data_IF_013595846606
#
_entry.id   IF_013595846606
#
_cell.length_a   1.000
_cell.length_b   1.000
_cell.length_c   1.000
_cell.angle_alpha   90.00
_cell.angle_beta   90.00
_cell.angle_gamma   90.00
#
_symmetry.space_group_name_H-M   'P 1'
#
loop_
_entity.id
_entity.type
_entity.pdbx_description
1 polymer ?
#
# COMPACT_ATOMS: atom_id res chain seq x y z
N UNK A 1 -77.28 24.29 8.39
CA UNK A 1 -76.59 25.36 8.24
C UNK A 1 -75.36 24.90 9.79
N UNK A 2 -73.95 24.84 9.39
CA UNK A 2 -73.18 24.87 10.20
C UNK A 2 -71.98 23.60 10.37
N UNK A 3 -71.09 24.28 8.69
CA UNK A 3 -69.87 23.47 8.45
C UNK A 3 -68.44 23.62 9.62
N UNK A 4 -68.73 22.80 10.37
CA UNK A 4 -67.48 22.59 10.87
C UNK A 4 -66.13 21.97 10.73
N UNK A 5 -65.09 22.53 9.79
CA UNK A 5 -64.11 22.42 9.20
C UNK A 5 -63.28 22.67 10.14
N UNK A 6 -62.81 21.68 10.85
CA UNK A 6 -61.80 20.95 11.57
C UNK A 6 -60.10 21.38 10.96
N UNK A 7 -59.83 23.14 10.99
CA UNK A 7 -58.68 23.07 10.40
C UNK A 7 -57.87 22.80 11.46
N UNK A 8 -56.88 21.79 11.51
CA UNK A 8 -55.79 21.25 12.10
C UNK A 8 -54.72 21.94 12.14
N UNK A 9 -53.94 23.13 12.71
CA UNK A 9 -52.52 24.05 12.17
C UNK A 9 -51.94 22.74 12.13
N UNK A 10 -51.44 23.03 10.63
CA UNK A 10 -50.04 21.95 10.25
C UNK A 10 -49.51 22.74 11.23
N UNK A 11 -48.70 21.54 12.02
CA UNK A 11 -47.74 21.33 12.76
C UNK A 11 -46.16 21.86 12.04
N UNK A 12 -45.73 22.77 12.28
CA UNK A 12 -44.31 23.63 12.04
C UNK A 12 -43.49 22.35 11.88
N UNK A 13 -43.09 21.94 10.52
CA UNK A 13 -41.74 21.07 11.16
C UNK A 13 -40.69 21.75 11.44
N UNK A 14 -40.20 21.49 12.77
CA UNK A 14 -38.79 21.72 13.03
C UNK A 14 -37.72 21.49 12.63
N UNK A 15 -37.17 22.19 11.91
CA UNK A 15 -35.99 22.12 10.82
C UNK A 15 -35.12 21.88 12.22
N UNK A 16 -34.79 20.52 12.15
CA UNK A 16 -33.12 20.17 13.24
C UNK A 16 -32.27 20.62 12.28
N UNK A 17 -31.85 22.09 12.49
CA UNK A 17 -30.49 22.43 11.81
C UNK A 17 -29.25 22.56 13.25
N UNK A 18 -29.27 22.49 14.52
CA UNK A 18 -28.73 22.27 15.33
C UNK A 18 -27.50 21.17 15.06
N UNK A 19 -27.31 20.40 14.55
CA UNK A 19 -26.86 18.73 14.30
C UNK A 19 -26.36 19.07 12.90
N UNK A 20 -26.51 20.24 12.20
CA UNK A 20 -25.46 20.58 10.73
C UNK A 20 -24.49 21.04 11.66
N UNK A 21 -24.54 22.04 12.40
CA UNK A 21 -22.95 22.65 12.80
C UNK A 21 -22.37 22.14 14.02
N UNK A 22 -22.82 21.20 14.05
CA UNK A 22 -21.83 20.22 15.33
C UNK A 22 -20.84 19.52 14.45
N UNK A 23 -21.99 18.74 12.97
CA UNK A 23 -21.03 18.11 12.12
C UNK A 23 -20.61 18.72 10.97
N UNK A 24 -20.41 20.44 11.28
CA UNK A 24 -19.79 21.25 9.76
C UNK A 24 -18.46 20.98 11.15
N UNK A 25 -18.45 21.48 12.41
CA UNK A 25 -17.04 21.89 12.95
C UNK A 25 -16.57 20.31 13.83
N UNK A 26 -17.12 18.74 13.49
CA UNK A 26 -16.41 17.53 13.28
C UNK A 26 -15.69 17.63 12.30
N UNK A 27 -16.55 17.82 11.06
CA UNK A 27 -15.98 17.56 9.79
C UNK A 27 -14.48 18.36 9.49
N UNK A 28 -14.14 19.46 10.19
CA UNK A 28 -13.32 20.81 10.02
C UNK A 28 -12.35 20.24 11.18
N UNK A 29 -12.19 19.62 11.77
CA UNK A 29 -11.35 19.17 13.10
C UNK A 29 -10.95 18.21 12.39
N UNK A 30 -11.61 17.01 11.71
CA UNK A 30 -11.27 16.00 11.04
C UNK A 30 -10.27 16.10 9.60
N UNK A 31 -10.93 17.07 9.37
CA UNK A 31 -10.26 17.48 8.22
C UNK A 31 -8.91 17.92 8.69
N UNK A 32 -8.27 18.91 9.16
CA UNK A 32 -7.36 19.64 9.87
C UNK A 32 -6.03 18.45 10.29
N UNK A 33 -6.74 17.47 11.45
CA UNK A 33 -6.11 16.13 11.77
C UNK A 33 -5.27 15.50 10.36
N UNK A 34 -5.90 15.46 9.12
CA UNK A 34 -6.04 14.53 8.23
C UNK A 34 -4.91 15.08 7.85
N UNK A 35 -5.11 16.46 7.64
CA UNK A 35 -4.12 17.02 7.05
C UNK A 35 -2.55 17.15 7.73
N UNK A 36 -2.97 17.51 9.18
CA UNK A 36 -1.53 16.98 10.13
C UNK A 36 -0.84 15.92 9.55
N UNK A 37 -1.85 15.02 9.45
CA UNK A 37 -0.71 13.56 9.58
C UNK A 37 -0.69 13.35 8.27
N UNK A 38 -1.22 14.05 6.79
CA UNK A 38 -0.80 13.93 5.45
C UNK A 38 0.89 14.66 5.46
N UNK A 39 0.95 15.92 6.21
CA UNK A 39 2.13 16.74 6.44
C UNK A 39 3.04 15.89 7.08
N UNK A 40 2.90 15.22 8.07
CA UNK A 40 3.95 14.31 8.79
C UNK A 40 4.01 12.84 7.80
N UNK A 41 3.75 12.29 7.02
CA UNK A 41 3.84 11.32 6.63
C UNK A 41 4.55 11.67 5.36
N UNK A 42 4.46 13.13 4.36
CA UNK A 42 4.93 13.64 3.54
C UNK A 42 7.04 13.93 4.11
N UNK A 43 6.59 14.45 5.13
CA UNK A 43 8.44 14.75 5.53
C UNK A 43 9.15 14.17 5.25
N UNK A 44 8.86 12.63 5.37
CA UNK A 44 10.10 11.36 5.18
C UNK A 44 10.24 11.16 3.66
N UNK A 45 9.58 11.44 3.11
CA UNK A 45 9.73 11.50 1.30
C UNK A 45 10.15 12.90 0.83
N UNK A 46 10.11 14.17 1.37
CA UNK A 46 10.70 15.59 0.87
C UNK A 46 11.78 15.23 1.75
N UNK A 47 12.20 15.01 2.39
CA UNK A 47 13.73 14.54 3.06
C UNK A 47 14.62 13.37 2.34
N UNK A 48 14.09 12.02 1.77
CA UNK A 48 14.57 11.28 0.46
C UNK A 48 15.07 12.32 -0.55
N UNK A 49 13.71 12.74 -1.10
CA UNK A 49 13.79 14.03 -2.39
C UNK A 49 15.02 14.87 -2.27
N UNK A 50 15.27 15.53 -0.82
CA UNK A 50 16.44 16.87 -1.00
C UNK A 50 17.78 15.72 -0.50
N UNK A 51 17.65 14.84 0.02
CA UNK A 51 18.87 13.64 0.28
C UNK A 51 19.38 13.25 -0.80
N UNK A 52 18.47 12.46 -2.13
CA UNK A 52 19.04 12.35 -3.47
C UNK A 52 19.75 13.22 -4.30
N UNK A 53 19.34 14.47 -3.80
CA UNK A 53 19.98 15.47 -4.93
C UNK A 53 21.21 16.16 -3.85
N UNK A 54 21.51 16.25 -2.50
CA UNK A 54 22.65 16.31 -2.13
C UNK A 54 24.21 15.55 -2.95
N UNK A 55 25.23 16.70 -2.92
CA UNK A 55 26.44 16.20 -2.87
C UNK A 55 26.35 15.26 -2.16
N UNK A 56 27.43 14.03 -2.62
CA UNK A 56 28.06 13.17 -1.87
C UNK A 56 28.58 13.61 -0.03
N UNK A 57 29.43 14.35 -0.34
CA UNK A 57 29.75 14.68 1.25
C UNK A 57 29.12 15.51 1.98
N UNK A 58 28.11 15.48 1.50
CA UNK A 58 26.84 16.41 2.41
C UNK A 58 25.46 15.69 3.18
N UNK A 59 25.96 14.23 2.57
CA UNK A 59 25.02 12.96 2.93
C UNK A 59 25.55 12.66 4.34
N UNK A 60 26.86 12.45 4.36
CA UNK A 60 27.51 11.72 5.55
C UNK A 60 28.24 12.90 6.35
N UNK A 61 27.78 14.07 6.69
CA UNK A 61 28.16 14.87 6.97
C UNK A 61 27.70 15.21 8.80
N UNK A 62 28.66 15.65 9.40
CA UNK A 62 28.14 16.00 10.57
C UNK A 62 28.50 16.94 11.12
N UNK A 63 27.44 18.12 11.46
CA UNK A 63 25.99 17.56 11.99
C UNK A 63 25.18 17.53 10.48
N UNK A 64 23.82 16.59 10.33
CA UNK A 64 23.23 16.12 9.48
C UNK A 64 22.67 17.46 8.64
N UNK A 65 22.91 18.26 7.69
CA UNK A 65 22.28 19.06 6.97
C UNK A 65 20.86 18.40 6.36
N UNK A 66 19.75 19.40 7.01
CA UNK A 66 18.13 19.42 6.61
C UNK A 66 17.82 19.87 5.16
N UNK A 67 18.25 20.78 4.61
CA UNK A 67 18.18 20.70 3.31
C UNK A 67 19.06 21.07 2.75
N UNK A 68 19.61 20.38 1.18
CA UNK A 68 21.10 20.59 0.32
C UNK A 68 21.56 22.24 0.48
N UNK A 69 22.61 22.21 0.05
CA UNK A 69 23.44 23.98 0.13
C UNK A 69 23.46 24.19 -1.25
N UNK A 70 23.58 22.76 -2.10
CA UNK A 70 22.89 23.22 -3.79
C UNK A 70 22.59 22.18 -4.04
N UNK A 71 21.72 22.01 -5.06
CA UNK A 71 21.14 21.15 -5.59
C UNK A 71 21.74 20.14 -6.86
N UNK A 72 22.37 19.16 -7.01
CA UNK A 72 23.11 18.44 -7.66
C UNK A 72 22.36 16.82 -8.75
N UNK A 73 22.61 16.45 -9.54
CA UNK A 73 22.30 15.55 -10.05
C UNK A 73 23.81 14.87 -10.48
N UNK A 74 24.61 14.91 -9.64
CA UNK A 74 26.36 14.01 -9.73
C UNK A 74 25.49 12.42 -9.18
N UNK A 75 25.28 12.12 -8.22
CA UNK A 75 25.08 11.03 -7.54
C UNK A 75 24.23 10.14 -8.83
N UNK A 76 23.09 10.59 -9.36
CA UNK A 76 22.03 10.12 -10.45
C UNK A 76 22.99 9.13 -11.68
N UNK A 77 24.21 10.33 -12.14
CA UNK A 77 24.91 10.04 -13.03
C UNK A 77 25.98 9.49 -12.83
N UNK A 78 26.89 9.18 -11.45
CA UNK A 78 27.89 8.57 -11.54
C UNK A 78 26.67 7.26 -11.12
N UNK A 79 25.68 7.03 -10.55
CA UNK A 79 24.97 5.75 -10.19
C UNK A 79 24.90 5.14 -11.53
N UNK A 80 24.12 5.94 -12.92
CA UNK A 80 23.85 5.08 -13.62
C UNK A 80 24.89 4.80 -14.59
N UNK A 81 25.87 5.35 -14.55
CA UNK A 81 27.01 4.89 -15.02
C UNK A 81 28.37 3.94 -14.43
N UNK A 82 28.16 3.73 -13.30
CA UNK A 82 28.47 2.96 -12.52
C UNK A 82 28.32 1.59 -12.10
N UNK A 83 26.83 1.13 -12.10
CA UNK A 83 25.98 0.26 -11.80
C UNK A 83 24.54 0.09 -12.94
N UNK A 84 24.38 -1.03 -13.06
CA UNK A 84 23.46 -2.01 -13.84
C UNK A 84 21.95 -1.42 -13.67
N UNK A 85 21.46 -0.22 -13.06
CA UNK A 85 20.67 0.23 -12.23
C UNK A 85 19.01 -0.36 -13.39
N UNK A 86 19.50 -0.02 -15.08
CA UNK A 86 18.28 -0.24 -15.68
C UNK A 86 17.93 -1.86 -15.83
N UNK A 87 19.13 -2.62 -15.74
CA UNK A 87 18.40 -4.55 -15.48
C UNK A 87 17.90 -4.58 -14.38
N UNK A 88 18.50 -3.83 -13.22
CA UNK A 88 17.42 -4.94 -11.87
C UNK A 88 15.90 -3.45 -11.79
N UNK A 89 16.15 -2.53 -12.88
CA UNK A 89 15.06 -2.01 -12.72
C UNK A 89 13.46 -3.22 -13.74
N UNK A 90 14.42 -3.42 -14.82
CA UNK A 90 13.71 -4.00 -15.56
C UNK A 90 13.50 -6.19 -15.13
N UNK A 91 14.31 -6.58 -14.43
CA UNK A 91 14.23 -7.69 -13.50
C UNK A 91 12.74 -7.49 -12.46
N UNK A 92 12.92 -6.41 -11.83
CA UNK A 92 12.56 -6.11 -10.98
C UNK A 92 10.52 -6.38 -11.75
N UNK A 93 10.65 -5.02 -12.59
CA UNK A 93 8.91 -5.38 -13.34
C UNK A 93 9.00 -6.39 -13.96
N UNK A 94 9.88 -7.09 -14.57
CA UNK A 94 9.66 -8.09 -15.16
C UNK A 94 8.71 -9.27 -14.34
N UNK A 95 9.72 -9.39 -13.00
CA UNK A 95 9.22 -10.37 -12.23
C UNK A 95 7.93 -10.13 -11.77
N UNK A 96 8.10 -8.66 -11.22
CA UNK A 96 6.10 -8.68 -10.39
C UNK A 96 5.35 -8.37 -11.03
N UNK A 97 5.17 -8.20 -12.66
CA UNK A 97 4.43 -8.22 -13.66
C UNK A 97 3.97 -9.64 -13.97
N UNK A 98 4.74 -10.46 -14.10
CA UNK A 98 4.28 -11.73 -14.33
C UNK A 98 3.92 -12.66 -12.62
N UNK A 99 4.68 -12.40 -11.82
CA UNK A 99 3.73 -13.08 -10.37
C UNK A 99 2.43 -12.50 -10.15
N UNK A 100 2.03 -10.96 -10.56
CA UNK A 100 1.02 -10.44 -9.86
C UNK A 100 -0.20 -10.82 -11.38
N UNK A 101 0.52 -10.92 -11.91
CA UNK A 101 -0.50 -11.77 -13.44
C UNK A 101 -1.06 -13.29 -13.05
N UNK A 102 -0.16 -13.98 -12.71
CA UNK A 102 -0.27 -15.42 -12.30
C UNK A 102 -0.75 -15.73 -11.17
N UNK A 103 -0.31 -14.96 -9.84
CA UNK A 103 -1.28 -14.95 -8.71
C UNK A 103 -2.99 -14.31 -8.85
N UNK A 104 -3.28 -13.37 -9.66
CA UNK A 104 -4.53 -13.17 -9.77
C UNK A 104 -5.30 -13.99 -10.15
N UNK A 105 -4.58 -14.60 -11.91
CA UNK A 105 -5.88 -15.78 -12.63
C UNK A 105 -5.82 -16.69 -11.19
N UNK A 106 -4.75 -17.25 -10.68
CA UNK A 106 -5.02 -18.64 -9.77
C UNK A 106 -5.48 -18.08 -8.63
N UNK A 107 -5.71 -16.98 -7.76
CA UNK A 107 -6.08 -16.83 -7.01
C UNK A 107 -8.15 -16.36 -7.52
N UNK A 108 -8.04 -15.98 -8.63
CA UNK A 108 -9.04 -15.32 -8.71
C UNK A 108 -10.07 -16.88 -9.07
N UNK A 109 -9.61 -17.77 -9.80
CA UNK A 109 -10.41 -19.36 -9.78
C UNK A 109 -10.51 -20.25 -8.26
N UNK A 110 -9.45 -19.62 -7.76
CA UNK A 110 -9.64 -20.72 -6.17
C UNK A 110 -10.47 -19.72 -5.62
N UNK A 111 -10.52 -18.41 -5.47
CA UNK A 111 -11.90 -17.80 -5.02
C UNK A 111 -12.99 -18.22 -5.40
N UNK A 112 -13.53 -18.59 -6.73
CA UNK A 112 -14.60 -18.82 -7.75
C UNK A 112 -14.78 -19.70 -7.25
N UNK A 113 -13.89 -20.59 -6.99
CA UNK A 113 -14.28 -22.24 -6.77
C UNK A 113 -14.46 -22.34 -5.42
N UNK A 114 -14.03 -21.49 -4.07
CA UNK A 114 -14.67 -21.91 -2.72
C UNK A 114 -15.80 -20.54 -2.75
N UNK A 115 -16.40 -19.59 -3.76
CA UNK A 115 -17.48 -19.08 -3.50
C UNK A 115 -18.28 -19.21 -3.89
N UNK A 116 -18.10 -20.40 -4.87
CA UNK A 116 -19.65 -20.47 -5.96
C UNK A 116 -20.12 -22.05 -6.11
N UNK A 117 -18.94 -23.09 -5.87
CA UNK A 117 -18.81 -24.85 -5.98
C UNK A 117 -18.99 -25.41 -5.08
N UNK A 118 -19.96 -25.86 -4.30
CA UNK A 118 -20.41 -26.89 -3.16
C UNK A 118 -19.41 -28.10 -3.57
N UNK A 119 -17.92 -27.91 -3.29
CA UNK A 119 -17.30 -29.27 -3.33
C UNK A 119 -17.22 -30.05 -1.93
N UNK A 120 -17.17 -31.41 -1.54
CA UNK A 120 -16.94 -32.25 -0.60
C UNK A 120 -15.11 -31.57 -0.15
N UNK A 121 -14.97 -31.47 1.25
CA UNK A 121 -13.80 -30.99 1.74
C UNK A 121 -12.81 -29.74 1.80
N UNK A 122 -14.34 -28.53 1.19
CA UNK A 122 -13.85 -27.27 0.88
C UNK A 122 -13.64 -26.90 2.54
N UNK A 123 -13.89 -26.90 3.36
CA UNK A 123 -13.43 -26.44 4.67
C UNK A 123 -12.42 -26.63 5.25
N UNK A 124 -11.93 -27.96 4.74
CA UNK A 124 -10.45 -28.63 5.05
C UNK A 124 -9.35 -28.21 4.65
N UNK A 125 -9.76 -27.47 2.93
CA UNK A 125 -8.64 -27.11 2.34
C UNK A 125 -8.76 -25.23 2.72
N UNK A 126 -9.54 -25.04 2.99
CA UNK A 126 -9.80 -23.33 3.32
C UNK A 126 -8.68 -23.61 4.94
N UNK A 127 -8.95 -24.52 5.85
CA UNK A 127 -8.58 -24.45 7.39
C UNK A 127 -6.28 -24.26 6.70
N UNK A 128 -6.45 -25.24 5.60
CA UNK A 128 -4.77 -25.78 4.84
C UNK A 128 -4.39 -24.56 4.67
N UNK A 129 -5.31 -23.84 3.63
CA UNK A 129 -4.60 -22.52 3.40
C UNK A 129 -4.06 -21.43 4.22
N UNK A 130 -5.33 -21.06 5.00
CA UNK A 130 -5.08 -20.40 6.19
C UNK A 130 -4.04 -20.34 7.56
N UNK A 131 -3.45 -21.99 7.78
CA UNK A 131 -2.68 -22.47 8.35
C UNK A 131 -1.23 -22.14 7.37
N UNK A 132 -1.32 -22.30 6.24
CA UNK A 132 -0.09 -21.86 5.33
C UNK A 132 0.37 -20.50 5.56
N UNK A 133 -0.66 -19.49 5.48
CA UNK A 133 -0.69 -18.01 5.47
C UNK A 133 -0.40 -17.69 7.01
N UNK A 134 -0.39 -17.98 7.93
CA UNK A 134 0.02 -17.99 9.57
C UNK A 134 1.76 -18.36 10.09
N UNK A 135 2.42 -18.63 8.70
CA UNK A 135 3.76 -19.04 8.50
C UNK A 135 4.53 -18.13 8.27
N UNK A 136 4.96 -17.76 9.45
CA UNK A 136 5.94 -16.16 9.06
C UNK A 136 7.03 -16.75 7.74
N UNK A 137 6.85 -15.49 6.62
CA UNK A 137 7.80 -15.93 5.60
C UNK A 137 9.20 -15.88 5.88
N UNK A 138 9.62 -15.25 7.00
CA UNK A 138 11.36 -15.61 7.44
C UNK A 138 11.77 -16.93 7.75
N UNK A 139 10.81 -17.43 8.32
CA UNK A 139 11.42 -19.34 8.71
C UNK A 139 11.46 -19.76 7.45
N UNK A 140 11.18 -19.56 6.29
CA UNK A 140 11.10 -20.12 5.13
C UNK A 140 12.15 -19.69 3.83
N UNK A 141 13.13 -18.94 4.90
CA UNK A 141 14.10 -17.86 3.92
C UNK A 141 15.05 -19.53 3.61
N UNK A 142 15.43 -19.97 4.59
CA UNK A 142 16.79 -21.12 4.70
C UNK A 142 16.25 -22.23 3.75
N UNK A 143 14.56 -23.09 4.23
CA UNK A 143 14.26 -24.31 3.46
C UNK A 143 14.35 -23.72 2.03
N UNK A 144 13.77 -22.62 1.71
CA UNK A 144 13.57 -22.35 0.63
C UNK A 144 14.83 -22.50 -1.07
N UNK A 145 15.62 -21.84 -0.24
CA UNK A 145 16.65 -21.46 -1.09
C UNK A 145 17.88 -22.77 -1.21
N UNK A 146 17.62 -23.90 0.18
CA UNK A 146 18.33 -25.38 -0.06
C UNK A 146 17.59 -25.81 -1.34
N UNK A 147 16.32 -26.17 -1.58
CA UNK A 147 15.61 -26.19 -2.32
C UNK A 147 15.76 -25.81 -3.54
N UNK A 148 16.15 -24.53 -3.75
CA UNK A 148 16.39 -23.42 -5.04
C UNK A 148 17.57 -24.17 -5.51
N UNK A 149 18.52 -24.50 -4.33
CA UNK A 149 19.98 -24.96 -4.96
C UNK A 149 20.39 -25.95 -5.12
N UNK A 150 19.44 -27.52 -4.21
CA UNK A 150 19.11 -28.39 -4.90
C UNK A 150 18.66 -28.68 -6.54
N UNK A 151 17.91 -27.79 -6.39
CA UNK A 151 17.44 -27.92 -8.39
C UNK A 151 18.14 -26.97 -9.57
N UNK A 152 19.33 -26.52 -8.54
CA UNK A 152 20.27 -25.79 -9.36
C UNK A 152 19.20 -24.13 -10.15
N UNK A 153 18.33 -23.76 -9.52
CA UNK A 153 17.56 -22.36 -9.99
C UNK A 153 18.05 -21.39 -8.81
N UNK A 154 19.32 -21.13 -8.20
CA UNK A 154 19.69 -20.04 -7.65
C UNK A 154 20.27 -19.06 -8.54
N UNK A 155 19.86 -17.81 -8.50
CA UNK A 155 20.64 -16.67 -9.15
C UNK A 155 19.93 -16.86 -11.13
N UNK A 156 18.70 -17.76 -10.93
CA UNK A 156 17.64 -17.31 -12.19
C UNK A 156 16.55 -17.04 -12.35
N UNK A 157 16.01 -16.62 -13.27
CA UNK A 157 14.40 -15.91 -13.29
C UNK A 157 13.73 -17.10 -12.90
N UNK A 158 13.62 -18.35 -13.59
CA UNK A 158 13.11 -19.38 -12.62
C UNK A 158 13.11 -20.05 -11.61
N UNK A 159 13.64 -19.44 -10.65
CA UNK A 159 13.63 -19.46 -9.15
C UNK A 159 13.21 -18.39 -8.55
N UNK A 160 13.13 -17.77 -9.24
CA UNK A 160 12.15 -16.27 -8.47
C UNK A 160 10.73 -16.27 -9.17
N UNK A 161 10.39 -16.88 -10.56
CA UNK A 161 9.16 -17.21 -10.80
C UNK A 161 8.50 -18.33 -10.53
#
# INVERSE_FOLDING_TARGET
MAVQTLEKPLGTAQVTTSKRWERQVANWAALALLVVLAIIWVIPILWAIDTSLKPEGETTAIPVSWLASHFTLAAFISTFATTNLPQWYFNSFLTSAIISIVTVVLASLAAFAFSRIPFRGKNVLFWIILAGLMVPSQILIVPLFTEMQAMGLVDTYWGIM
#
